data_IF_516383829694
#
_entry.id   IF_516383829694
#
_cell.length_a   1.000
_cell.length_b   1.000
_cell.length_c   1.000
_cell.angle_alpha   90.00
_cell.angle_beta   90.00
_cell.angle_gamma   90.00
#
_symmetry.space_group_name_H-M   'P 1'
#
loop_
_entity.id
_entity.type
_entity.pdbx_description
1 polymer ?
#
# COMPACT_ATOMS: atom_id res chain seq x y z
N UNK A 1 9.32 -6.74 -29.02
CA UNK A 1 9.71 -6.05 -30.13
C UNK A 1 10.71 -5.22 -29.22
N UNK A 2 10.45 -3.93 -28.30
CA UNK A 2 11.23 -3.19 -27.45
C UNK A 2 13.32 -4.02 -27.15
N UNK A 3 13.00 -5.05 -27.31
CA UNK A 3 13.94 -6.14 -26.58
C UNK A 3 14.71 -6.23 -28.06
N UNK A 4 14.43 -6.88 -28.86
CA UNK A 4 14.86 -6.85 -30.07
C UNK A 4 15.35 -5.31 -30.64
N UNK A 5 14.67 -4.13 -30.83
CA UNK A 5 15.00 -3.22 -31.23
C UNK A 5 16.41 -2.76 -30.20
N UNK A 6 16.45 -2.87 -29.21
CA UNK A 6 18.04 -2.64 -28.16
C UNK A 6 18.96 -3.22 -28.39
N UNK A 7 18.60 -4.56 -28.80
CA UNK A 7 19.70 -5.53 -29.00
C UNK A 7 20.01 -5.22 -30.59
N UNK A 8 19.36 -4.75 -31.39
CA UNK A 8 19.70 -4.86 -32.79
C UNK A 8 20.25 -6.10 -33.44
N UNK A 9 20.30 -7.06 -33.45
CA UNK A 9 20.77 -8.34 -33.58
C UNK A 9 22.01 -8.88 -32.43
N UNK A 10 22.39 -8.44 -31.47
CA UNK A 10 23.22 -8.78 -30.66
C UNK A 10 22.39 -9.65 -29.57
N UNK A 11 23.15 -10.89 -29.43
CA UNK A 11 22.83 -11.83 -28.46
C UNK A 11 22.01 -11.31 -27.36
N UNK A 12 20.98 -11.51 -26.75
CA UNK A 12 20.73 -11.63 -25.21
C UNK A 12 21.58 -12.26 -23.97
N UNK A 13 22.11 -12.14 -23.35
CA UNK A 13 23.04 -13.36 -22.99
C UNK A 13 22.67 -12.93 -20.97
N UNK A 14 22.03 -12.53 -20.60
CA UNK A 14 21.48 -12.51 -19.17
C UNK A 14 20.06 -11.96 -19.41
N UNK A 15 19.14 -12.68 -18.90
CA UNK A 15 17.78 -12.18 -17.88
C UNK A 15 17.51 -12.28 -16.88
N UNK A 16 17.88 -11.20 -15.94
CA UNK A 16 17.52 -10.91 -14.67
C UNK A 16 16.14 -10.94 -14.15
N UNK A 17 15.90 -12.12 -13.29
CA UNK A 17 14.44 -11.72 -12.90
C UNK A 17 13.90 -11.71 -11.26
N UNK A 18 13.90 -10.32 -11.29
CA UNK A 18 13.91 -9.53 -9.80
C UNK A 18 12.37 -10.16 -8.67
N UNK A 19 11.34 -10.31 -9.66
CA UNK A 19 9.96 -10.95 -9.45
C UNK A 19 9.61 -11.51 -10.06
N UNK A 20 8.81 -12.49 -9.86
CA UNK A 20 7.76 -13.48 -10.61
C UNK A 20 6.35 -13.28 -10.72
N UNK A 21 5.71 -12.49 -9.91
CA UNK A 21 4.19 -11.97 -10.01
C UNK A 21 4.05 -12.48 -11.81
N UNK A 22 2.81 -12.26 -11.87
CA UNK A 22 2.66 -12.49 -12.98
C UNK A 22 2.82 -11.62 -14.53
N UNK A 23 2.16 -10.14 -13.78
CA UNK A 23 2.37 -8.64 -14.72
C UNK A 23 3.83 -8.82 -14.88
N UNK A 24 4.96 -9.17 -14.04
CA UNK A 24 6.38 -9.12 -14.54
C UNK A 24 6.60 -10.20 -15.63
N UNK A 25 6.11 -11.24 -14.86
CA UNK A 25 6.86 -12.92 -15.43
C UNK A 25 6.06 -13.60 -16.97
N UNK A 26 4.87 -13.08 -17.10
CA UNK A 26 3.98 -13.29 -18.27
C UNK A 26 4.59 -13.93 -19.55
N UNK A 27 5.68 -12.96 -19.69
CA UNK A 27 6.39 -13.15 -20.79
C UNK A 27 7.94 -14.04 -20.64
N UNK A 28 8.61 -13.69 -19.81
CA UNK A 28 9.83 -14.84 -19.57
C UNK A 28 10.04 -16.36 -20.82
N UNK A 29 8.88 -16.95 -20.16
CA UNK A 29 9.19 -18.06 -21.15
C UNK A 29 9.46 -17.96 -22.90
N UNK A 30 8.52 -16.89 -23.62
CA UNK A 30 8.62 -16.20 -24.70
C UNK A 30 10.01 -15.88 -24.68
N UNK A 31 10.74 -15.25 -23.92
CA UNK A 31 12.05 -14.56 -24.18
C UNK A 31 12.90 -15.72 -24.21
N UNK A 32 12.86 -16.85 -23.39
CA UNK A 32 13.64 -17.58 -23.45
C UNK A 32 13.64 -18.82 -24.40
N UNK A 33 12.41 -18.47 -25.53
CA UNK A 33 12.39 -19.71 -26.20
C UNK A 33 13.17 -18.70 -27.58
N UNK A 34 12.97 -17.79 -27.52
CA UNK A 34 13.63 -16.85 -28.21
C UNK A 34 14.87 -16.54 -28.39
N UNK A 35 15.78 -16.27 -27.07
CA UNK A 35 17.28 -16.22 -27.33
C UNK A 35 17.42 -17.40 -26.20
N UNK A 36 17.23 -18.83 -26.80
CA UNK A 36 17.95 -20.04 -26.02
C UNK A 36 19.02 -19.92 -25.53
N UNK A 37 19.95 -19.41 -26.04
CA UNK A 37 21.31 -19.21 -24.64
C UNK A 37 21.35 -18.46 -23.96
N UNK A 38 19.92 -17.77 -23.44
CA UNK A 38 20.30 -16.53 -22.47
C UNK A 38 20.34 -17.57 -21.10
N UNK A 39 21.06 -16.87 -20.00
CA UNK A 39 21.22 -17.04 -19.04
C UNK A 39 19.93 -16.47 -18.22
N UNK A 40 18.78 -17.12 -17.48
CA UNK A 40 18.30 -16.55 -16.78
C UNK A 40 18.77 -16.94 -15.35
N UNK A 41 19.03 -15.49 -14.82
CA UNK A 41 19.12 -15.24 -13.52
C UNK A 41 18.39 -14.78 -12.33
N UNK A 42 18.01 -15.38 -11.52
CA UNK A 42 17.18 -15.51 -9.87
C UNK A 42 17.83 -16.00 -8.89
N UNK A 43 16.51 -16.06 -7.49
CA UNK A 43 17.11 -16.71 -6.67
C UNK A 43 16.90 -17.75 -6.53
N UNK A 44 17.00 -18.98 -5.39
CA UNK A 44 16.48 -20.02 -5.19
C UNK A 44 14.69 -20.33 -5.37
N UNK A 45 14.17 -19.35 -4.62
CA UNK A 45 12.60 -18.86 -4.96
C UNK A 45 12.35 -19.09 -5.91
N UNK A 46 12.92 -17.86 -7.17
CA UNK A 46 12.61 -17.21 -8.63
C UNK A 46 12.37 -18.34 -9.36
N UNK A 47 13.35 -19.84 -9.06
CA UNK A 47 13.40 -20.83 -9.91
C UNK A 47 12.03 -22.08 -9.25
N UNK A 48 11.66 -21.99 -8.24
CA UNK A 48 10.84 -23.24 -7.27
C UNK A 48 9.97 -22.11 -8.28
N UNK A 49 9.18 -20.93 -8.22
CA UNK A 49 8.19 -20.30 -8.90
C UNK A 49 7.97 -20.66 -10.53
N UNK A 50 9.05 -20.39 -11.28
CA UNK A 50 9.13 -20.26 -12.65
C UNK A 50 9.04 -21.67 -12.68
N UNK A 51 9.04 -22.86 -12.37
CA UNK A 51 8.48 -24.76 -12.58
C UNK A 51 6.82 -24.28 -12.08
N UNK A 52 6.45 -23.51 -11.51
CA UNK A 52 5.03 -23.32 -11.15
C UNK A 52 4.44 -22.98 -12.32
N UNK A 53 4.61 -21.68 -12.93
CA UNK A 53 4.41 -20.77 -13.85
C UNK A 53 4.15 -22.03 -15.47
N UNK A 54 5.57 -22.42 -15.71
CA UNK A 54 6.26 -23.15 -16.86
C UNK A 54 6.51 -24.07 -17.02
N UNK A 55 6.21 -24.86 -18.10
CA UNK A 55 6.48 -26.26 -18.47
C UNK A 55 7.27 -26.16 -18.73
N UNK A 56 8.75 -25.15 -19.36
CA UNK A 56 10.07 -24.88 -19.98
C UNK A 56 10.95 -25.34 -18.88
N UNK A 57 11.58 -26.02 -19.46
CA UNK A 57 13.11 -26.72 -18.34
C UNK A 57 14.02 -25.49 -19.15
N UNK A 58 14.45 -25.05 -18.11
CA UNK A 58 15.52 -23.64 -18.15
C UNK A 58 16.57 -24.10 -17.00
N UNK A 59 17.04 -25.32 -17.00
CA UNK A 59 17.87 -26.02 -15.79
C UNK A 59 19.51 -25.64 -16.18
N UNK A 60 19.91 -25.84 -17.55
CA UNK A 60 20.75 -25.86 -18.34
C UNK A 60 21.72 -24.02 -18.48
N UNK A 61 20.52 -23.00 -18.33
CA UNK A 61 20.48 -21.76 -18.56
C UNK A 61 20.20 -21.26 -16.84
N UNK A 62 20.15 -21.79 -15.72
CA UNK A 62 19.73 -21.10 -14.81
C UNK A 62 20.69 -20.72 -14.05
N UNK A 63 20.97 -19.32 -13.79
CA UNK A 63 21.70 -18.68 -12.40
C UNK A 63 21.88 -18.46 -11.71
N UNK A 64 21.57 -19.16 -10.09
CA UNK A 64 20.90 -18.76 -8.97
C UNK A 64 22.22 -17.82 -8.15
N UNK A 65 21.45 -16.60 -8.19
CA UNK A 65 22.27 -15.96 -7.25
C UNK A 65 21.70 -15.68 -5.77
N UNK A 66 22.33 -15.70 -4.68
CA UNK A 66 22.35 -15.00 -3.34
C UNK A 66 22.45 -13.14 -3.21
N UNK A 67 22.58 -13.19 -1.73
CA UNK A 67 22.42 -11.74 -1.10
C UNK A 67 24.21 -11.60 -1.63
N UNK A 68 24.57 -10.39 -1.87
CA UNK A 68 25.62 -10.08 -1.99
C UNK A 68 26.36 -10.55 -3.64
N UNK A 69 25.96 -11.77 -3.95
CA UNK A 69 26.75 -11.96 -5.37
C UNK A 69 26.50 -11.18 -6.37
N UNK A 70 27.87 -10.59 -7.36
CA UNK A 70 27.74 -9.76 -8.12
C UNK A 70 27.35 -10.90 -10.18
N UNK A 71 27.43 -10.28 -11.14
CA UNK A 71 27.78 -10.46 -12.27
C UNK A 71 28.18 -9.17 -12.99
N UNK A 72 29.85 -9.64 -13.21
CA UNK A 72 30.04 -8.70 -14.65
C UNK A 72 29.74 -8.38 -15.74
N UNK A 73 29.25 -7.38 -16.30
CA UNK A 73 29.11 -7.23 -17.75
C UNK A 73 29.99 -7.03 -18.66
N UNK A 74 31.15 -6.17 -17.63
CA UNK A 74 32.51 -5.29 -18.60
C UNK A 74 32.13 -4.52 -17.48
N UNK A 75 31.79 -3.07 -18.37
CA UNK A 75 32.23 -2.12 -17.55
C UNK A 75 30.98 -1.88 -16.35
N UNK A 76 30.27 -2.97 -16.42
CA UNK A 76 29.43 -3.00 -15.14
C UNK A 76 29.03 -3.81 -14.45
N UNK A 77 28.73 -3.68 -12.92
CA UNK A 77 28.61 -4.85 -12.53
C UNK A 77 27.22 -4.96 -11.66
N UNK A 78 26.72 -6.19 -12.03
CA UNK A 78 25.32 -6.27 -11.35
C UNK A 78 25.70 -7.01 -10.00
N UNK A 79 25.05 -6.53 -8.29
CA UNK A 79 24.96 -6.71 -7.73
C UNK A 79 23.47 -7.47 -6.98
N UNK A 80 23.33 -8.37 -6.58
CA UNK A 80 22.16 -8.59 -5.95
C UNK A 80 21.96 -8.43 -4.07
N UNK A 81 20.86 -8.55 -4.10
CA UNK A 81 20.44 -7.89 -2.90
C UNK A 81 18.83 -8.81 -2.54
N UNK A 82 18.48 -9.31 -2.02
CA UNK A 82 17.39 -10.36 -1.37
C UNK A 82 15.93 -9.47 -0.52
N UNK A 83 15.18 -9.14 -1.16
CA UNK A 83 14.06 -8.28 -0.81
C UNK A 83 12.89 -9.10 -0.33
N UNK A 84 12.74 -10.28 0.29
CA UNK A 84 11.99 -11.45 0.59
C UNK A 84 10.41 -10.58 1.41
N UNK A 85 9.45 -10.69 0.70
CA UNK A 85 8.27 -9.87 1.68
C UNK A 85 8.55 -8.63 0.97
N UNK A 86 8.48 -8.05 0.12
CA UNK A 86 8.55 -6.92 -0.49
C UNK A 86 8.32 -6.60 -2.13
N UNK A 87 6.83 -7.43 -2.14
CA UNK A 87 6.22 -7.70 -1.32
C UNK A 87 6.17 -9.26 -1.03
N UNK A 88 6.51 -10.49 -2.43
CA UNK A 88 6.41 -11.85 -2.62
C UNK A 88 7.62 -12.30 -2.03
N UNK A 89 8.05 -13.77 -1.66
CA UNK A 89 9.17 -14.06 -0.99
C UNK A 89 10.13 -14.28 -1.63
N UNK A 90 10.04 -14.66 -2.66
CA UNK A 90 11.27 -14.38 -4.08
C UNK A 90 11.81 -12.73 -4.09
N UNK A 91 11.40 -12.27 -3.84
CA UNK A 91 11.66 -10.38 -4.09
C UNK A 91 13.39 -10.55 -4.06
N UNK A 92 13.85 -10.05 -5.30
CA UNK A 92 15.45 -9.56 -5.76
C UNK A 92 15.11 -8.31 -6.23
N UNK A 93 16.12 -7.24 -5.39
CA UNK A 93 16.32 -6.17 -5.81
C UNK A 93 17.98 -5.94 -6.51
N UNK A 94 18.47 -5.20 -7.49
CA UNK A 94 19.59 -5.90 -8.38
C UNK A 94 20.04 -4.20 -8.63
N UNK A 95 21.47 -3.83 -8.32
CA UNK A 95 21.93 -2.69 -8.12
C UNK A 95 23.07 -2.48 -9.23
N UNK A 96 23.01 -1.74 -10.08
CA UNK A 96 23.98 -1.62 -11.36
C UNK A 96 25.01 -0.42 -10.22
N UNK A 97 26.36 -0.96 -10.20
CA UNK A 97 27.38 -0.45 -8.74
C UNK A 97 27.90 0.77 -10.01
N UNK A 98 27.86 0.80 -11.02
CA UNK A 98 29.30 2.42 -11.54
C UNK A 98 28.87 3.13 -11.34
N UNK A 99 27.04 3.15 -11.88
CA UNK A 99 25.84 4.38 -11.93
C UNK A 99 25.19 4.30 -11.05
N UNK A 100 25.11 3.52 -10.04
CA UNK A 100 24.11 3.21 -8.57
C UNK A 100 22.75 3.20 -8.84
N UNK A 101 22.54 2.27 -10.08
CA UNK A 101 20.90 2.35 -10.23
C UNK A 101 20.67 1.13 -9.88
N UNK A 102 19.45 1.39 -8.96
CA UNK A 102 18.89 0.35 -8.40
C UNK A 102 17.19 -0.03 -9.19
N UNK A 103 17.40 -1.36 -9.52
CA UNK A 103 16.22 -2.19 -9.94
C UNK A 103 15.52 -2.74 -8.73
N UNK A 104 14.14 -2.26 -8.42
CA UNK A 104 13.98 -2.18 -7.03
C UNK A 104 12.43 -3.22 -6.99
N UNK A 105 12.33 -3.84 -8.42
CA UNK A 105 11.06 -4.37 -8.43
C UNK A 105 9.77 -3.64 -8.21
N UNK A 106 8.55 -4.03 -7.63
CA UNK A 106 8.02 -3.30 -7.20
C UNK A 106 8.13 -2.54 -5.96
N UNK A 107 8.98 -2.38 -5.34
CA UNK A 107 9.24 -1.45 -4.33
C UNK A 107 9.72 -0.02 -5.41
N UNK A 108 9.06 0.95 -4.57
CA UNK A 108 8.53 2.19 -5.24
C UNK A 108 8.19 2.81 -6.06
N UNK A 109 7.30 1.85 -6.42
CA UNK A 109 6.00 1.48 -7.60
C UNK A 109 5.15 2.60 -7.33
N UNK A 110 3.99 3.17 -8.08
CA UNK A 110 2.87 3.79 -8.45
C UNK A 110 1.95 3.48 -9.17
N UNK A 111 0.75 2.92 -8.60
CA UNK A 111 -0.57 2.97 -10.02
C UNK A 111 -0.62 3.92 -10.88
N UNK A 112 -1.05 3.74 -12.15
CA UNK A 112 -1.37 4.56 -13.17
C UNK A 112 -0.23 4.20 -14.28
N UNK A 113 -1.27 5.11 -15.64
CA UNK A 113 -0.45 4.83 -17.18
C UNK A 113 0.94 6.23 -17.14
N UNK A 114 1.53 6.01 -17.71
CA UNK A 114 2.56 7.30 -18.16
C UNK A 114 1.86 7.90 -19.46
N UNK A 115 2.17 9.35 -19.16
CA UNK A 115 1.43 9.88 -20.33
C UNK A 115 2.48 10.18 -21.25
N UNK A 116 3.58 9.39 -21.26
CA UNK A 116 4.80 9.49 -22.28
C UNK A 116 6.47 10.07 -21.20
N UNK A 117 6.12 10.27 -20.28
CA UNK A 117 6.94 10.94 -19.13
C UNK A 117 7.30 10.02 -18.30
N UNK A 118 8.28 10.25 -18.16
CA UNK A 118 8.87 8.48 -17.18
C UNK A 118 9.80 8.75 -16.22
N UNK A 119 10.16 9.87 -15.73
CA UNK A 119 10.65 10.40 -15.06
C UNK A 119 10.15 11.25 -14.10
N UNK A 120 10.13 11.36 -12.35
CA UNK A 120 9.05 12.10 -11.69
C UNK A 120 9.94 13.08 -11.44
N UNK A 121 10.88 13.38 -12.09
CA UNK A 121 11.42 14.93 -11.91
C UNK A 121 10.68 16.04 -13.17
N UNK A 122 10.16 15.42 -14.04
CA UNK A 122 9.54 16.04 -15.35
C UNK A 122 8.33 15.81 -15.18
N UNK A 123 7.98 15.61 -14.44
CA UNK A 123 6.12 16.22 -13.86
C UNK A 123 6.15 16.91 -12.41
N UNK A 124 4.54 17.86 -12.17
CA UNK A 124 3.88 17.53 -10.58
C UNK A 124 3.74 16.11 -10.29
N UNK A 125 4.80 15.67 -9.57
CA UNK A 125 5.06 14.72 -8.73
C UNK A 125 3.46 14.50 -7.91
N UNK A 126 3.95 15.28 -6.96
CA UNK A 126 2.85 15.35 -5.69
C UNK A 126 1.44 15.27 -6.39
N UNK A 127 1.43 16.33 -7.63
CA UNK A 127 -0.19 16.23 -7.64
C UNK A 127 -0.16 14.74 -8.71
N UNK A 128 0.29 14.45 -9.17
CA UNK A 128 0.50 13.23 -10.11
C UNK A 128 0.19 11.78 -9.90
N UNK A 129 1.42 11.72 -8.89
CA UNK A 129 1.55 10.53 -8.53
C UNK A 129 1.20 9.71 -7.34
N UNK A 130 1.88 11.38 -6.46
CA UNK A 130 1.74 10.98 -4.39
C UNK A 130 0.88 9.85 -4.08
N UNK A 131 -0.65 10.58 -4.54
CA UNK A 131 -1.49 9.69 -4.22
C UNK A 131 -1.52 8.19 -4.45
N UNK A 132 -1.31 7.95 -5.69
CA UNK A 132 -1.24 6.81 -6.03
C UNK A 132 -0.13 5.85 -5.98
N UNK A 133 1.21 6.63 -5.49
CA UNK A 133 1.98 5.73 -5.19
C UNK A 133 1.77 5.31 -3.36
N UNK A 134 0.91 6.33 -3.36
CA UNK A 134 0.50 6.02 -1.29
C UNK A 134 -0.41 4.89 -1.43
N UNK A 135 -1.08 5.22 -2.25
CA UNK A 135 -2.59 3.75 -2.84
C UNK A 135 -1.22 2.06 -2.95
N UNK A 136 -0.48 2.34 -3.95
CA UNK A 136 0.38 1.69 -4.39
C UNK A 136 1.31 0.79 -2.98
N UNK A 137 1.84 1.36 -2.27
CA UNK A 137 2.51 1.20 -1.31
C UNK A 137 1.32 0.36 -0.13
N UNK A 138 0.20 1.22 0.33
CA UNK A 138 -0.49 0.57 1.50
C UNK A 138 -1.41 -0.59 0.76
N UNK A 139 -1.68 -0.56 -0.74
CA UNK A 139 -2.59 -2.28 -0.93
C UNK A 139 -1.47 -3.40 -1.47
N UNK A 140 -0.53 -3.04 -1.60
CA UNK A 140 0.63 -4.07 -2.67
C UNK A 140 1.40 -4.50 -1.44
N UNK A 141 2.46 -3.27 -0.90
CA UNK A 141 3.93 -3.76 -0.10
C UNK A 141 3.21 -3.50 1.41
N UNK A 142 2.61 -2.45 1.97
CA UNK A 142 2.37 -1.86 3.19
C UNK A 142 2.24 -3.24 4.13
N UNK A 143 1.49 -4.42 4.39
CA UNK A 143 1.69 -5.08 5.07
C UNK A 143 2.90 -5.35 5.62
N UNK A 144 4.14 -5.74 4.89
CA UNK A 144 5.58 -5.98 5.12
C UNK A 144 6.32 -4.87 5.34
N UNK A 145 5.89 -3.76 6.27
CA UNK A 145 6.57 -3.09 7.17
C UNK A 145 8.36 -3.11 7.09
N UNK A 146 7.69 -3.91 8.11
CA UNK A 146 9.32 -4.28 8.91
C UNK A 146 9.97 -5.47 7.85
N UNK A 147 9.77 -5.90 6.97
CA UNK A 147 10.48 -6.30 5.90
C UNK A 147 11.12 -5.19 5.15
N UNK A 148 10.41 -4.19 4.71
CA UNK A 148 11.28 -3.34 3.90
C UNK A 148 11.87 -2.25 5.20
N UNK A 149 12.07 -2.07 6.17
CA UNK A 149 12.54 -1.36 6.75
C UNK A 149 13.70 -2.20 7.21
N UNK A 150 13.98 -3.71 7.01
CA UNK A 150 15.37 -3.91 7.16
C UNK A 150 15.72 -4.60 5.41
N UNK A 151 15.21 -4.55 4.47
CA UNK A 151 15.63 -3.84 3.44
C UNK A 151 16.66 -2.45 3.01
N UNK A 152 15.67 -1.50 3.40
CA UNK A 152 16.38 -0.30 3.35
C UNK A 152 17.64 0.01 4.62
N UNK A 153 17.21 -0.84 5.50
CA UNK A 153 18.37 -0.70 6.54
C UNK A 153 19.91 -1.27 5.91
N UNK A 154 19.99 -2.09 4.70
CA UNK A 154 21.03 -3.18 4.06
C UNK A 154 21.64 -2.58 3.11
N UNK A 155 20.48 -1.81 2.10
CA UNK A 155 21.06 -1.21 1.34
C UNK A 155 22.31 -0.34 1.15
N UNK A 156 22.59 0.22 0.19
CA UNK A 156 24.10 1.02 0.25
C UNK A 156 22.99 2.20 -0.46
N UNK A 157 22.01 3.05 0.28
CA UNK A 157 21.35 4.22 -0.05
C UNK A 157 22.20 5.52 -0.80
N UNK A 158 23.25 5.74 0.09
CA UNK A 158 24.36 6.62 -0.18
C UNK A 158 24.78 7.09 -1.76
N UNK A 159 24.46 5.59 -2.48
CA UNK A 159 25.13 5.14 -3.09
C UNK A 159 24.52 4.94 -4.62
N UNK A 160 23.28 5.57 -3.92
CA UNK A 160 21.95 5.27 -5.13
C UNK A 160 21.57 6.66 -5.73
N UNK A 161 21.91 6.77 -6.98
CA UNK A 161 21.75 8.00 -8.19
C UNK A 161 20.33 7.60 -8.52
N UNK A 162 19.74 6.63 -8.91
CA UNK A 162 18.50 6.11 -9.63
C UNK A 162 17.71 5.15 -9.11
N UNK A 163 16.19 5.43 -9.13
CA UNK A 163 15.51 4.15 -8.48
C UNK A 163 14.75 3.74 -9.88
N UNK A 164 14.58 2.30 -10.91
CA UNK A 164 13.74 2.07 -11.52
C UNK A 164 12.91 0.59 -10.51
N UNK A 165 11.39 1.59 -9.92
CA UNK A 165 10.87 0.66 -10.23
C UNK A 165 10.39 -0.27 -11.49
N UNK A 166 9.28 -1.23 -11.16
CA UNK A 166 8.89 -2.36 -12.12
C UNK A 166 7.48 -1.38 -12.47
N UNK A 167 7.08 -0.62 -11.91
CA UNK A 167 5.52 0.18 -12.03
C UNK A 167 5.72 1.81 -11.92
N UNK A 168 5.15 2.77 -12.32
CA UNK A 168 5.52 3.61 -11.86
C UNK A 168 6.26 4.68 -12.74
N UNK A 169 6.88 5.73 -11.81
CA UNK A 169 8.20 6.60 -12.81
C UNK A 169 9.07 6.23 -12.31
N UNK A 170 10.52 6.70 -12.86
CA UNK A 170 11.33 6.40 -12.19
C UNK A 170 12.51 7.71 -11.57
N UNK A 171 12.79 7.50 -10.75
CA UNK A 171 13.52 8.49 -9.58
C UNK A 171 15.10 8.70 -10.12
N UNK A 172 15.36 9.87 -10.40
CA UNK A 172 17.08 9.97 -11.43
C UNK A 172 17.33 11.71 -9.92
N UNK A 173 16.33 12.13 -9.23
CA UNK A 173 16.38 13.63 -8.93
C UNK A 173 15.92 13.26 -7.25
N UNK A 174 15.98 14.04 -6.54
CA UNK A 174 15.07 14.19 -4.95
C UNK A 174 14.66 12.26 -4.34
N UNK A 175 15.88 11.61 -4.91
CA UNK A 175 15.74 10.42 -4.19
C UNK A 175 15.68 10.02 -2.69
N UNK A 176 16.07 10.93 -1.99
CA UNK A 176 16.08 11.23 -0.74
C UNK A 176 14.02 10.89 -0.52
N UNK A 177 13.59 12.26 -1.47
CA UNK A 177 12.14 12.28 -0.87
C UNK A 177 11.48 10.24 -1.27
N UNK A 178 11.39 9.90 -2.15
CA UNK A 178 10.56 8.47 -2.07
C UNK A 178 11.58 7.95 -0.92
N UNK A 179 12.59 7.55 -0.77
CA UNK A 179 13.03 7.46 0.94
C UNK A 179 12.28 7.44 1.98
N UNK A 180 12.28 8.74 2.11
CA UNK A 180 11.93 8.69 2.88
C UNK A 180 10.09 8.29 3.33
N UNK A 181 9.83 8.62 2.55
CA UNK A 181 8.20 8.18 1.98
C UNK A 181 8.32 6.42 2.55
N UNK A 182 8.77 6.11 1.87
CA UNK A 182 8.93 4.52 2.24
C UNK A 182 8.90 4.33 3.87
N UNK A 183 10.82 4.79 3.91
CA UNK A 183 10.57 5.09 5.69
C UNK A 183 9.76 4.82 6.06
N UNK A 184 8.66 6.71 6.46
CA UNK A 184 7.45 6.72 7.32
C UNK A 184 6.18 5.63 7.25
N UNK A 185 6.07 5.66 5.76
CA UNK A 185 4.74 4.30 5.73
C UNK A 185 5.20 2.99 6.08
N UNK A 186 6.73 2.73 5.82
CA UNK A 186 7.26 0.85 6.49
C UNK A 186 6.74 1.16 7.84
N UNK A 187 6.73 2.27 8.85
CA UNK A 187 6.50 2.45 10.07
C UNK A 187 5.13 2.81 10.62
N UNK A 188 4.19 2.21 9.74
CA UNK A 188 2.67 2.52 9.52
C UNK A 188 2.88 4.18 10.53
N UNK A 189 3.36 4.65 10.45
CA UNK A 189 3.22 6.23 11.28
C UNK A 189 2.54 7.08 10.20
N UNK A 190 1.14 7.92 10.64
CA UNK A 190 0.13 9.10 9.86
C UNK A 190 1.32 9.54 9.38
N UNK A 191 1.06 10.29 8.19
CA UNK A 191 1.57 11.26 7.56
C UNK A 191 1.52 12.43 8.23
N UNK A 192 -0.15 12.77 8.14
CA UNK A 192 -0.96 13.71 8.74
C UNK A 192 -1.70 13.27 9.95
N UNK A 193 -2.09 14.40 10.71
CA UNK A 193 -2.85 14.52 11.77
C UNK A 193 -4.21 15.16 11.34
N UNK A 194 -4.88 13.92 10.88
CA UNK A 194 -6.16 14.21 10.83
C UNK A 194 -7.26 13.44 10.84
N UNK A 195 -8.72 13.41 10.26
CA UNK A 195 -9.67 12.69 10.63
C UNK A 195 -10.17 11.70 9.34
N UNK A 196 -10.44 10.41 9.00
CA UNK A 196 -10.96 9.27 7.76
C UNK A 196 -12.27 8.87 8.45
N UNK A 197 -13.70 9.54 7.81
CA UNK A 197 -14.82 9.54 8.58
C UNK A 197 -15.63 8.38 7.04
N UNK A 198 -15.26 7.17 7.63
CA UNK A 198 -15.88 5.85 6.82
C UNK A 198 -17.32 5.62 6.61
N UNK A 199 -18.39 5.58 6.28
CA UNK A 199 -19.13 5.16 6.40
C UNK A 199 -19.98 4.26 5.35
N UNK A 200 -21.11 3.57 5.79
CA UNK A 200 -21.76 2.64 5.20
C UNK A 200 -23.37 3.36 5.87
N UNK A 201 -24.13 3.33 4.93
CA UNK A 201 -25.56 3.35 4.54
C UNK A 201 -26.70 3.49 3.56
N UNK A 202 -27.67 2.71 4.36
CA UNK A 202 -28.80 1.82 3.35
C UNK A 202 -29.95 3.22 2.89
N UNK A 203 -30.25 3.66 3.77
CA UNK A 203 -31.18 4.96 3.43
C UNK A 203 -30.90 6.37 4.00
N UNK A 204 -29.43 6.81 4.30
CA UNK A 204 -29.05 7.98 4.92
C UNK A 204 -29.10 8.45 5.85
N UNK A 205 -29.95 7.53 7.30
CA UNK A 205 -29.48 7.67 8.15
C UNK A 205 -28.25 7.85 9.01
N UNK A 206 -27.77 6.94 8.87
CA UNK A 206 -25.79 6.88 9.10
C UNK A 206 -24.84 7.82 8.28
N UNK A 207 -25.32 8.07 7.39
CA UNK A 207 -25.03 9.22 6.54
C UNK A 207 -24.86 10.42 7.68
N UNK A 208 -26.33 10.94 7.67
CA UNK A 208 -26.56 12.12 8.39
C UNK A 208 -25.97 11.94 9.70
N UNK A 209 -26.28 10.87 10.18
CA UNK A 209 -25.55 11.07 11.43
C UNK A 209 -23.74 11.90 11.29
N UNK A 210 -22.59 10.68 10.03
CA UNK A 210 -21.67 11.41 9.93
C UNK A 210 -21.36 12.22 9.97
N UNK A 211 -22.68 13.06 8.83
CA UNK A 211 -21.87 14.77 8.40
C UNK A 211 -22.06 15.66 9.90
N UNK A 212 -23.39 15.26 10.49
CA UNK A 212 -23.25 15.72 11.77
C UNK A 212 -22.53 15.90 12.40
N UNK A 213 -21.38 14.42 12.69
CA UNK A 213 -20.18 14.54 13.26
C UNK A 213 -19.07 15.20 12.64
N UNK A 214 -19.21 15.48 11.22
CA UNK A 214 -17.68 15.71 10.80
C UNK A 214 -18.07 17.54 10.90
N UNK A 215 -19.05 17.79 10.79
CA UNK A 215 -19.64 19.25 11.13
C UNK A 215 -19.07 19.84 12.67
N UNK A 216 -19.57 18.57 13.73
CA UNK A 216 -18.89 18.69 14.93
C UNK A 216 -17.65 19.03 15.14
N UNK A 217 -16.99 18.16 14.15
CA UNK A 217 -15.59 18.20 14.70
C UNK A 217 -14.71 19.48 13.90
N UNK A 218 -15.24 19.72 12.68
CA UNK A 218 -14.89 21.12 11.97
C UNK A 218 -15.06 22.26 13.17
N UNK A 219 -16.45 22.29 13.54
CA UNK A 219 -15.80 23.10 14.71
C UNK A 219 -15.20 23.76 15.68
N UNK A 220 -15.17 22.47 16.32
CA UNK A 220 -14.17 22.19 17.22
C UNK A 220 -12.49 22.23 16.71
N UNK A 221 -12.41 22.75 15.24
CA UNK A 221 -11.05 23.02 14.43
C UNK A 221 -10.06 21.83 14.14
N UNK A 222 -10.89 20.58 13.82
CA UNK A 222 -10.02 20.08 13.10
C UNK A 222 -10.39 20.04 11.16
N UNK A 223 -9.13 20.54 10.90
CA UNK A 223 -9.35 21.16 9.74
C UNK A 223 -9.18 20.11 8.62
N UNK A 224 -8.78 19.27 8.72
CA UNK A 224 -8.60 17.73 7.44
C UNK A 224 -9.37 16.61 7.78
N UNK A 225 -10.48 16.66 7.38
CA UNK A 225 -11.40 15.71 6.95
C UNK A 225 -11.73 14.56 5.97
N UNK A 226 -11.67 13.44 5.87
CA UNK A 226 -11.69 12.94 4.20
C UNK A 226 -13.03 11.82 4.85
N UNK A 227 -14.10 12.01 4.25
CA UNK A 227 -15.67 11.52 4.18
C UNK A 227 -15.80 10.33 2.64
N UNK A 228 -15.70 9.32 3.38
CA UNK A 228 -15.94 8.02 2.17
C UNK A 228 -17.32 7.56 2.57
N UNK A 229 -18.30 7.18 1.68
CA UNK A 229 -19.29 6.15 1.56
C UNK A 229 -18.37 4.73 0.92
N UNK A 230 -18.24 3.52 1.90
CA UNK A 230 -17.59 2.70 1.42
C UNK A 230 -18.38 1.57 0.10
N UNK A 231 -20.00 2.17 -0.13
CA UNK A 231 -20.48 1.46 -1.33
C UNK A 231 -20.09 1.88 -2.14
N UNK A 232 -19.59 3.39 -2.55
CA UNK A 232 -19.17 4.43 -3.80
C UNK A 232 -17.89 4.72 -4.14
N UNK A 233 -16.97 4.27 -3.10
CA UNK A 233 -15.65 4.47 -3.16
C UNK A 233 -14.83 3.04 -3.28
N UNK A 234 -14.12 2.81 -3.67
CA UNK A 234 -13.32 1.27 -3.87
C UNK A 234 -12.28 1.57 -2.73
N UNK A 235 -12.63 0.20 -2.43
CA UNK A 235 -11.09 0.13 -0.65
C UNK A 235 -10.37 0.85 -0.74
N UNK A 236 -9.37 0.59 -1.74
CA UNK A 236 -7.89 0.36 -1.95
C UNK A 236 -8.07 2.74 -1.58
N UNK A 237 -8.65 3.28 -2.13
CA UNK A 237 -8.66 5.04 -1.86
C UNK A 237 -8.65 5.15 -0.45
N UNK A 238 -9.77 4.46 0.36
CA UNK A 238 -9.71 4.47 1.47
C UNK A 238 -9.02 4.02 2.24
N UNK A 239 -8.30 2.83 2.20
CA UNK A 239 -6.61 2.35 2.81
C UNK A 239 -5.93 3.38 2.73
N UNK A 240 -5.38 3.81 1.57
CA UNK A 240 -4.63 4.70 1.41
C UNK A 240 -4.83 6.15 2.46
N UNK A 241 -5.77 6.81 2.26
CA UNK A 241 -6.27 7.65 3.30
C UNK A 241 -5.96 7.37 4.68
N UNK A 242 -6.66 6.21 4.86
CA UNK A 242 -6.26 5.52 6.13
C UNK A 242 -4.85 5.24 6.83
N UNK A 243 -3.95 5.34 5.73
CA UNK A 243 -2.26 5.45 5.89
C UNK A 243 -2.05 6.17 6.31
N UNK A 244 -2.31 7.35 5.35
CA UNK A 244 -2.12 8.72 5.42
C UNK A 244 -2.29 9.57 6.82
N UNK A 245 -3.80 9.58 7.58
CA UNK A 245 -4.32 9.97 8.71
C UNK A 245 -4.21 9.19 9.66
N UNK A 246 -3.99 9.87 11.17
CA UNK A 246 -3.80 9.20 12.72
C UNK A 246 -5.57 8.74 13.18
N UNK A 247 -6.52 9.41 12.71
CA UNK A 247 -7.67 9.24 13.53
C UNK A 247 -9.31 8.68 12.29
N UNK A 248 -9.53 7.43 12.49
CA UNK A 248 -10.72 7.24 11.83
C UNK A 248 -12.16 7.22 12.52
N UNK A 249 -12.57 7.38 11.82
CA UNK A 249 -14.54 7.07 12.47
C UNK A 249 -14.94 6.10 11.31
N UNK A 250 -15.73 5.03 11.97
CA UNK A 250 -16.03 4.29 11.47
C UNK A 250 -17.82 4.06 11.76
N UNK A 251 -18.52 4.20 10.75
CA UNK A 251 -20.28 3.92 11.10
C UNK A 251 -20.51 3.15 10.35
N UNK A 252 -21.50 2.51 10.27
CA UNK A 252 -22.06 1.32 9.79
C UNK A 252 -23.96 0.72 10.18
N UNK A 253 -24.74 0.75 9.63
CA UNK A 253 -25.83 0.17 9.89
C UNK A 253 -26.06 -1.42 10.64
N UNK A 254 -26.64 -1.99 11.54
CA UNK A 254 -26.98 -3.05 11.60
C UNK A 254 -27.95 -3.75 10.40
N UNK A 255 -27.24 -4.77 9.72
CA UNK A 255 -27.97 -5.19 8.44
C UNK A 255 -28.12 -6.73 8.79
N UNK A 256 -29.62 -7.65 9.25
CA UNK A 256 -29.50 -9.06 9.59
C UNK A 256 -28.65 -9.29 10.44
N UNK A 257 -28.50 -8.44 11.71
CA UNK A 257 -27.49 -9.34 12.72
C UNK A 257 -25.80 -8.81 12.41
N UNK A 258 -25.39 -8.58 10.99
CA UNK A 258 -24.48 -8.54 10.68
C UNK A 258 -24.12 -7.05 10.55
N UNK A 259 -23.01 -6.67 10.10
CA UNK A 259 -22.33 -5.44 9.04
C UNK A 259 -23.04 -5.17 7.66
N UNK A 260 -23.11 -4.23 7.27
CA UNK A 260 -23.54 -4.28 6.01
C UNK A 260 -22.04 -4.51 4.73
N UNK A 261 -22.07 -5.51 4.05
CA UNK A 261 -20.83 -6.14 3.90
C UNK A 261 -19.95 -5.28 3.13
N UNK A 262 -19.90 -4.10 2.33
CA UNK A 262 -19.05 -3.34 2.10
C UNK A 262 -18.44 -2.64 3.14
N UNK A 263 -19.12 -2.27 4.41
CA UNK A 263 -18.16 -2.16 5.31
C UNK A 263 -17.19 -3.17 6.11
N UNK A 264 -17.21 -4.68 6.17
CA UNK A 264 -17.09 -5.55 6.63
C UNK A 264 -15.80 -5.93 5.92
N UNK A 265 -16.20 -6.23 4.92
CA UNK A 265 -15.09 -6.47 3.39
C UNK A 265 -14.02 -5.22 3.94
N UNK A 266 -14.29 -3.30 4.19
CA UNK A 266 -13.02 -2.94 4.27
C UNK A 266 -12.04 -3.52 5.75
N UNK A 267 -12.81 -3.45 6.54
CA UNK A 267 -12.60 -3.82 7.96
C UNK A 267 -11.41 -5.54 7.52
N UNK A 268 -12.14 -6.29 6.89
CA UNK A 268 -11.15 -7.24 6.86
C UNK A 268 -9.82 -7.33 5.61
N UNK A 269 -10.08 -6.14 4.64
CA UNK A 269 -9.13 -6.04 4.09
C UNK A 269 -8.01 -4.74 4.81
N UNK A 270 -8.45 -4.10 5.62
CA UNK A 270 -7.74 -3.74 7.05
C UNK A 270 -6.67 -4.63 7.93
N UNK A 271 -7.46 -5.45 8.17
CA UNK A 271 -7.08 -6.32 8.57
C UNK A 271 -5.86 -7.40 8.00
N UNK A 272 -6.17 -7.74 7.19
CA UNK A 272 -5.08 -8.83 6.10
C UNK A 272 -4.01 -7.72 5.45
N UNK A 273 -4.40 -6.01 5.51
CA UNK A 273 -3.05 -5.28 4.94
C UNK A 273 -2.43 -4.77 6.48
N UNK A 274 -2.79 -5.23 7.52
CA UNK A 274 -1.98 -5.16 8.80
C UNK A 274 -1.84 -3.78 9.25
N UNK A 275 -2.88 -3.28 9.10
CA UNK A 275 -3.03 -1.75 9.55
C UNK A 275 -3.03 -1.67 10.71
N UNK A 276 -2.55 -0.47 11.36
CA UNK A 276 -1.86 -0.07 12.74
C UNK A 276 -2.19 1.08 12.86
N UNK A 277 -1.72 1.43 14.26
CA UNK A 277 -1.38 2.39 14.99
C UNK A 277 -2.93 3.44 14.44
N UNK A 278 -3.65 3.18 14.88
CA UNK A 278 -4.88 3.97 14.58
C UNK A 278 -5.64 4.33 15.63
N UNK A 279 -6.15 5.75 15.96
CA UNK A 279 -7.05 5.82 16.96
C UNK A 279 -8.69 5.73 16.30
N UNK A 280 -9.40 5.28 16.63
CA UNK A 280 -10.83 4.71 15.91
C UNK A 280 -11.85 5.23 17.30
N UNK A 281 -12.70 6.10 16.37
CA UNK A 281 -14.25 6.30 16.90
C UNK A 281 -15.38 5.23 16.00
N UNK A 282 -16.36 4.89 16.86
CA UNK A 282 -17.57 4.00 16.64
C UNK A 282 -18.78 4.26 16.05
N UNK A 283 -19.40 4.46 15.26
CA UNK A 283 -21.01 4.56 15.20
C UNK A 283 -21.83 3.48 14.82
N UNK A 284 -22.88 3.05 15.26
CA UNK A 284 -23.68 1.99 14.97
C UNK A 284 -25.48 3.16 14.55
N UNK A 285 -25.94 2.30 13.50
CA UNK A 285 -27.13 2.22 13.57
C UNK A 285 -27.80 0.91 13.40
N UNK A 286 -29.15 1.17 14.03
CA UNK A 286 -29.92 -0.31 14.08
C UNK A 286 -31.30 0.77 14.34
N UNK A 287 -32.83 -0.44 14.26
CA UNK A 287 -34.03 -0.26 14.57
C UNK A 287 -34.27 -1.08 15.49
N UNK A 288 -34.40 -2.34 15.05
CA UNK A 288 -34.70 -3.34 16.54
C UNK A 288 -34.06 -4.38 17.38
N UNK A 289 -32.47 -3.99 16.51
CA UNK A 289 -31.43 -4.92 17.58
C UNK A 289 -29.99 -4.18 16.90
N UNK A 290 -29.34 -4.22 17.46
CA UNK A 290 -27.68 -3.34 17.88
C UNK A 290 -26.83 -4.26 17.23
N UNK A 291 -25.96 -4.49 16.35
CA UNK A 291 -24.58 -5.87 16.32
C UNK A 291 -23.86 -5.02 15.69
N UNK A 292 -23.63 -3.68 14.71
CA UNK A 292 -22.66 -3.17 14.07
C UNK A 292 -21.62 -2.37 15.22
N UNK A 293 -21.42 -2.26 16.30
CA UNK A 293 -20.43 -1.28 16.99
C UNK A 293 -19.78 -2.46 17.54
N UNK A 294 -20.34 -3.79 18.09
CA UNK A 294 -19.86 -4.96 18.60
C UNK A 294 -19.05 -5.97 17.42
N UNK A 295 -19.65 -5.91 16.29
CA UNK A 295 -18.88 -6.69 15.11
C UNK A 295 -17.64 -5.85 14.63
N UNK A 296 -18.04 -4.65 14.49
CA UNK A 296 -16.79 -3.25 13.95
C UNK A 296 -15.40 -3.31 14.87
N UNK A 297 -15.96 -3.52 16.65
CA UNK A 297 -14.58 -3.76 17.56
C UNK A 297 -14.12 -4.64 17.32
N UNK A 298 -14.94 -6.02 17.38
CA UNK A 298 -14.47 -7.50 17.09
C UNK A 298 -13.26 -7.58 16.13
N UNK A 299 -13.49 -7.05 15.11
CA UNK A 299 -12.92 -6.91 13.77
C UNK A 299 -11.58 -6.04 13.78
N UNK A 300 -11.42 -4.91 14.28
CA UNK A 300 -10.97 -4.07 14.67
C UNK A 300 -9.69 -4.39 16.08
N UNK A 301 -10.33 -5.34 16.89
CA UNK A 301 -9.43 -6.07 18.22
C UNK A 301 -8.64 -7.00 17.63
N UNK A 302 -8.81 -7.24 16.57
CA UNK A 302 -7.58 -8.34 15.60
C UNK A 302 -6.11 -7.67 14.99
N UNK A 303 -6.47 -5.97 14.83
CA UNK A 303 -5.62 -5.17 14.22
C UNK A 303 -4.89 -4.73 15.35
N UNK A 304 -3.30 -4.51 15.09
CA UNK A 304 -2.43 -4.08 16.09
C UNK A 304 -2.54 -2.75 16.22
N UNK A 305 -2.31 -2.21 17.39
CA UNK A 305 -1.85 -1.05 18.24
C UNK A 305 -3.23 -0.22 17.83
N UNK A 306 -4.29 -0.55 17.58
CA UNK A 306 -5.72 -0.11 17.30
C UNK A 306 -6.03 0.65 18.89
N UNK A 307 -6.72 2.03 18.28
CA UNK A 307 -7.00 2.80 19.87
C UNK A 307 -8.55 3.42 19.88
N UNK A 308 -9.32 2.82 20.72
CA UNK A 308 -10.78 3.23 20.80
C UNK A 308 -10.56 4.25 21.29
N UNK A 309 -11.57 5.42 20.60
CA UNK A 309 -11.97 7.04 21.34
C UNK A 309 -13.22 6.48 21.88
N UNK A 310 -13.10 7.39 23.02
CA UNK A 310 -15.12 7.79 23.55
C UNK A 310 -15.90 6.48 23.52
N UNK A 311 -16.71 6.77 23.83
CA UNK A 311 -17.68 5.84 24.34
C UNK A 311 -18.61 5.39 22.73
N UNK A 312 -18.86 4.59 22.17
CA UNK A 312 -19.53 4.44 20.56
C UNK A 312 -21.18 5.15 20.57
N UNK A 313 -21.14 5.70 19.80
CA UNK A 313 -22.80 6.26 19.28
C UNK A 313 -23.38 4.79 18.61
N UNK A 314 -24.46 4.41 19.39
CA UNK A 314 -25.62 3.77 18.99
C UNK A 314 -26.71 4.55 18.32
N UNK A 315 -26.99 4.90 17.23
CA UNK A 315 -28.18 5.32 17.14
C UNK A 315 -29.70 4.56 16.41
N UNK A 316 -30.85 4.83 16.94
CA UNK A 316 -32.45 4.22 16.48
C UNK A 316 -32.78 4.71 15.48
N UNK A 317 -32.59 4.12 14.20
CA UNK A 317 -33.02 4.50 12.90
C UNK A 317 -32.25 5.63 12.50
N UNK A 318 -32.64 7.03 13.13
CA UNK A 318 -32.63 7.87 12.55
C UNK A 318 -31.43 8.76 13.87
N UNK A 319 -30.80 10.05 13.80
CA UNK A 319 -30.33 10.78 14.78
C UNK A 319 -31.40 11.60 15.56
N UNK A 320 -31.59 11.64 16.52
CA UNK A 320 -32.80 12.67 17.48
C UNK A 320 -31.77 13.74 18.22
N UNK A 321 -32.38 14.59 18.33
CA UNK A 321 -32.29 15.81 19.26
C UNK A 321 -31.93 15.44 20.61
N UNK A 322 -32.39 14.12 21.50
CA UNK A 322 -31.81 13.54 22.58
C UNK A 322 -30.47 13.40 22.81
N UNK A 323 -30.32 12.72 21.06
CA UNK A 323 -28.47 11.96 21.32
C UNK A 323 -27.31 12.82 20.67
N UNK A 324 -27.70 14.52 20.76
CA UNK A 324 -27.09 14.90 20.09
C UNK A 324 -26.00 15.71 21.39
N UNK A 325 -26.01 15.33 22.61
CA UNK A 325 -25.35 15.15 23.87
C UNK A 325 -24.12 14.25 23.79
N UNK A 326 -24.63 12.67 23.33
CA UNK A 326 -23.56 11.73 22.88
C UNK A 326 -22.74 12.07 21.64
N UNK A 327 -23.45 12.86 20.88
CA UNK A 327 -23.10 13.12 19.43
C UNK A 327 -21.50 14.41 19.74
N UNK A 328 -21.82 15.05 20.63
CA UNK A 328 -21.18 16.39 21.31
C UNK A 328 -19.69 15.43 21.83
N UNK A 329 -20.09 14.24 22.97
CA UNK A 329 -19.14 13.88 24.05
C UNK A 329 -18.37 13.12 23.13
N UNK A 330 -18.75 12.10 21.18
CA UNK A 330 -18.07 11.39 20.61
C UNK A 330 -17.27 12.62 19.84
N UNK A 331 -17.34 13.85 19.69
CA UNK A 331 -16.55 14.56 19.37
C UNK A 331 -15.44 15.31 19.77
N UNK A 332 -15.97 15.58 21.18
CA UNK A 332 -15.32 15.91 22.19
C UNK A 332 -13.92 14.93 22.34
N UNK A 333 -14.35 13.88 22.50
CA UNK A 333 -13.44 12.66 22.91
C UNK A 333 -12.28 12.53 21.91
N UNK A 334 -12.75 12.61 19.81
CA UNK A 334 -11.82 12.67 18.84
C UNK A 334 -11.25 14.03 19.19
N UNK A 335 -11.73 15.28 19.46
CA UNK A 335 -10.95 16.05 19.49
C UNK A 335 -9.71 16.03 20.36
N UNK A 336 -10.20 15.61 21.82
CA UNK A 336 -8.92 15.57 22.63
C UNK A 336 -8.10 14.62 22.04
N UNK A 337 -8.54 13.19 21.35
CA UNK A 337 -7.41 12.65 20.72
C UNK A 337 -6.72 13.26 19.97
N UNK A 338 -7.04 13.45 18.90
CA UNK A 338 -6.70 14.67 17.71
C UNK A 338 -5.68 15.52 18.48
N UNK A 339 -5.62 16.45 19.72
CA UNK A 339 -4.78 17.18 20.21
C UNK A 339 -3.52 16.24 21.01
N UNK A 340 -3.86 15.63 21.26
CA UNK A 340 -2.99 14.98 22.23
C UNK A 340 -2.01 14.06 21.84
N UNK A 341 -2.37 13.96 20.11
CA UNK A 341 -1.02 13.08 18.77
C UNK A 341 -0.67 14.69 18.11
N UNK A 342 -0.59 15.69 18.48
CA UNK A 342 -0.25 17.01 18.06
C UNK A 342 0.88 17.29 18.23
#
# INVERSE_FOLDING_TARGET
>A
ENILAVLGGRPLDYLVINHMEPDHCGNIETIVRMFPKVTVVGNKKTFEFFKQYYSLDISQNALVVKEGDTINLGQHTLKFHMAPMVHWPEVMFTIEQKNGILFSADAFGSFGAHPGTIFADETDYDRTFLDETRRYYANIVGRYGSQVQTVLKRLPLESITMICPLHGPIWRKDIQYILDKYALWSTYTPEQNGVVLVYASMYGNTENAMNALANKLAERGIPDLRMYDVSKTHPSYIISDIWKYSHIVLASPTYNMHLYFPMESLLREMAALNVQNRSVALLGNHTWSSAAIKLMSGLLGTMKDIRFIGEPLDIHSSLKAEQEKELDALADAITQSYITHV
#
